data_IF_256978686220
#
_entry.id   IF_256978686220
#
_cell.length_a   1.000
_cell.length_b   1.000
_cell.length_c   1.000
_cell.angle_alpha   90.00
_cell.angle_beta   90.00
_cell.angle_gamma   90.00
#
_symmetry.space_group_name_H-M   'P 1'
#
loop_
_entity.id
_entity.type
_entity.pdbx_description
1 polymer ?
#
# COMPACT_ATOMS: atom_id res chain seq x y z
N UNK A 1 1.52 -18.96 29.60
CA UNK A 1 1.85 -17.60 30.18
C UNK A 1 0.86 -16.64 29.62
N UNK A 2 -0.12 -16.70 30.68
CA UNK A 2 -1.60 -15.64 30.32
C UNK A 2 -1.13 -14.22 30.49
N UNK A 3 -1.30 -13.16 29.30
CA UNK A 3 -1.01 -12.08 29.82
C UNK A 3 -2.43 -11.17 29.80
N UNK A 4 -2.43 -10.80 30.80
CA UNK A 4 -4.12 -10.08 31.66
C UNK A 4 -3.60 -8.74 31.72
N UNK A 5 -3.89 -7.55 30.90
CA UNK A 5 -3.90 -6.03 31.11
C UNK A 5 -5.00 -5.99 32.06
N UNK A 6 -4.93 -5.42 33.44
CA UNK A 6 -5.77 -4.72 34.03
C UNK A 6 -5.32 -3.76 34.96
N UNK A 7 -6.62 -3.37 35.57
CA UNK A 7 -6.44 -1.65 36.10
C UNK A 7 -6.90 -2.12 37.51
N UNK A 8 -5.98 -1.90 38.15
CA UNK A 8 -5.36 -1.60 39.60
C UNK A 8 -5.31 -3.04 40.34
N UNK A 9 -3.71 -3.15 40.85
CA UNK A 9 -3.57 -3.70 41.69
C UNK A 9 -3.34 -5.39 42.14
N UNK A 10 -1.77 -5.63 42.62
CA UNK A 10 -1.36 -6.96 42.97
C UNK A 10 -0.55 -7.40 42.39
N UNK A 11 0.10 -6.29 41.40
CA UNK A 11 1.35 -6.42 40.73
C UNK A 11 2.00 -4.79 40.31
N UNK A 12 2.27 -4.53 41.23
CA UNK A 12 3.09 -3.05 41.73
C UNK A 12 3.57 -2.34 40.41
N UNK A 13 4.23 -3.03 39.24
CA UNK A 13 4.58 -2.11 37.99
C UNK A 13 3.24 -1.55 36.89
N UNK A 14 3.40 -0.92 37.19
CA UNK A 14 3.02 -0.05 35.74
C UNK A 14 3.70 0.20 34.80
N UNK A 15 3.41 -0.40 33.39
CA UNK A 15 4.17 -0.01 32.24
C UNK A 15 3.28 -0.09 30.91
N UNK A 16 4.37 0.97 30.66
CA UNK A 16 3.85 1.52 29.12
C UNK A 16 3.86 0.22 28.03
N UNK A 17 2.59 0.08 27.57
CA UNK A 17 2.67 -0.68 26.30
C UNK A 17 1.87 -0.10 25.18
N UNK A 18 2.37 -0.69 24.41
CA UNK A 18 1.52 -0.03 22.58
C UNK A 18 0.77 -1.15 21.77
N UNK A 19 -0.31 -0.59 21.70
CA UNK A 19 -1.42 -1.93 21.22
C UNK A 19 -1.56 -1.48 19.78
N UNK A 20 -1.69 -2.75 18.88
CA UNK A 20 -1.81 -2.31 17.18
C UNK A 20 -2.94 -3.16 16.94
N UNK A 21 -4.09 -2.94 16.35
CA UNK A 21 -4.98 -3.85 16.10
C UNK A 21 -4.53 -4.38 14.60
N UNK A 22 -4.13 -5.34 14.49
CA UNK A 22 -3.64 -6.54 12.98
C UNK A 22 -4.41 -6.82 11.84
N UNK A 23 -6.06 -6.54 12.38
CA UNK A 23 -7.49 -6.92 12.09
C UNK A 23 -7.65 -7.05 10.66
N UNK A 24 -7.63 -7.80 10.01
CA UNK A 24 -7.77 -7.75 8.05
C UNK A 24 -9.17 -7.03 8.15
N UNK A 25 -10.34 -7.41 8.85
CA UNK A 25 -11.30 -7.27 8.62
C UNK A 25 -12.08 -6.55 9.86
N UNK A 26 -13.43 -6.02 9.98
CA UNK A 26 -13.76 -4.88 10.50
C UNK A 26 -14.73 -5.82 11.37
N UNK A 27 -14.51 -6.93 12.23
CA UNK A 27 -15.63 -7.69 13.09
C UNK A 27 -14.83 -7.39 14.92
N UNK A 28 -14.50 -6.10 15.00
CA UNK A 28 -14.15 -6.18 16.31
C UNK A 28 -14.98 -6.44 17.33
N UNK A 29 -16.45 -6.35 16.97
CA UNK A 29 -17.36 -7.34 17.94
C UNK A 29 -17.10 -8.76 17.98
N UNK A 30 -16.82 -9.51 17.26
CA UNK A 30 -16.51 -10.61 17.47
C UNK A 30 -14.75 -11.02 18.11
N UNK A 31 -14.09 -10.62 16.97
CA UNK A 31 -12.77 -10.75 17.49
C UNK A 31 -11.62 -9.78 17.05
N UNK A 32 -10.66 -9.11 17.69
CA UNK A 32 -9.19 -8.73 17.20
C UNK A 32 -8.29 -9.55 16.84
N UNK A 33 -7.77 -8.98 16.04
CA UNK A 33 -6.27 -10.07 16.16
C UNK A 33 -5.04 -8.42 16.42
N UNK A 34 -4.30 -8.85 17.67
CA UNK A 34 -3.21 -7.60 17.91
C UNK A 34 -2.44 -8.42 18.48
N UNK A 35 -1.42 -7.02 18.45
CA UNK A 35 0.14 -6.89 18.66
C UNK A 35 0.43 -6.27 19.86
N UNK A 36 1.15 -6.41 21.30
CA UNK A 36 1.35 -5.62 22.05
C UNK A 36 3.01 -5.39 22.22
N UNK A 37 3.42 -4.22 22.57
CA UNK A 37 4.91 -4.17 22.11
C UNK A 37 5.25 -3.40 23.49
N UNK A 38 6.03 -4.00 24.20
CA UNK A 38 6.65 -4.10 25.74
C UNK A 38 8.35 -3.46 25.77
N UNK A 39 8.15 -2.50 25.40
CA UNK A 39 9.61 -1.62 25.74
C UNK A 39 10.45 -2.17 26.63
N UNK A 40 9.90 -1.99 28.20
CA UNK A 40 10.46 -2.22 29.39
C UNK A 40 9.77 -3.63 29.93
N UNK A 41 10.05 -4.69 29.16
CA UNK A 41 9.60 -6.03 29.93
C UNK A 41 9.83 -6.29 31.50
N UNK A 42 9.40 -6.29 32.41
CA UNK A 42 9.70 -6.25 33.98
C UNK A 42 10.67 -7.46 34.20
N UNK A 43 10.53 -8.82 32.94
CA UNK A 43 11.46 -9.87 33.28
C UNK A 43 12.44 -9.53 31.73
N UNK A 44 12.49 -9.67 31.20
CA UNK A 44 13.09 -9.38 29.99
C UNK A 44 13.84 -8.75 29.45
N UNK A 45 13.85 -7.40 30.10
CA UNK A 45 14.78 -6.30 30.16
C UNK A 45 15.83 -6.03 30.49
N UNK A 46 16.27 -7.04 31.75
CA UNK A 46 17.46 -7.95 32.33
C UNK A 46 18.36 -8.22 30.98
N UNK A 47 17.65 -8.99 29.96
CA UNK A 47 18.07 -9.95 29.00
C UNK A 47 18.13 -9.26 27.25
N UNK A 48 17.55 -7.93 27.31
CA UNK A 48 18.05 -7.37 26.01
C UNK A 48 17.97 -6.44 25.94
N UNK A 49 18.65 -5.61 24.59
CA UNK A 49 19.28 -3.86 24.78
C UNK A 49 18.22 -3.58 24.85
N UNK A 50 18.08 -2.06 25.38
CA UNK A 50 17.15 -0.64 25.54
C UNK A 50 16.70 -0.23 23.96
N UNK A 51 17.35 -0.91 23.16
CA UNK A 51 16.87 -0.74 21.81
C UNK A 51 16.02 -1.86 21.49
N UNK A 52 15.57 -2.77 22.20
CA UNK A 52 15.02 -3.91 21.55
C UNK A 52 13.41 -4.12 22.25
N UNK A 53 12.44 -4.31 22.19
CA UNK A 53 11.33 -4.77 22.60
C UNK A 53 10.99 -5.89 22.48
N UNK A 54 9.78 -6.50 23.63
CA UNK A 54 9.60 -7.76 23.18
C UNK A 54 8.16 -7.40 22.45
N UNK A 55 7.65 -8.34 21.58
CA UNK A 55 6.08 -7.57 21.04
C UNK A 55 5.51 -9.45 21.33
N UNK A 56 4.30 -8.98 21.66
CA UNK A 56 3.18 -10.27 21.30
C UNK A 56 1.95 -10.22 20.50
N UNK A 57 2.20 -11.02 19.63
CA UNK A 57 0.81 -11.31 18.56
C UNK A 57 0.07 -12.25 19.05
N UNK A 58 -1.17 -11.75 19.12
CA UNK A 58 -2.42 -13.02 19.46
C UNK A 58 -3.99 -12.31 19.00
N UNK A 59 -4.57 -13.03 19.98
CA UNK A 59 -6.21 -12.80 19.30
C UNK A 59 -6.71 -12.10 20.63
N UNK A 60 -7.75 -11.47 20.47
CA UNK A 60 -8.62 -11.12 21.55
C UNK A 60 -10.55 -11.31 21.20
N UNK A 61 -11.01 -12.42 22.02
CA UNK A 61 -12.40 -12.89 21.47
C UNK A 61 -13.22 -11.19 22.56
N UNK A 62 -13.60 -10.06 21.25
CA UNK A 62 -14.49 -8.73 22.05
C UNK A 62 -16.11 -9.67 21.94
N UNK A 63 -16.12 -11.11 21.63
CA UNK A 63 -17.58 -10.72 22.32
C UNK A 63 -17.59 -10.88 23.64
N UNK A 64 -17.01 -11.67 24.14
CA UNK A 64 -17.17 -11.51 25.82
C UNK A 64 -17.27 -10.32 26.58
N UNK A 65 -18.10 -10.22 27.75
CA UNK A 65 -17.93 -9.06 28.74
C UNK A 65 -16.35 -8.70 29.40
N UNK A 66 -15.23 -9.78 29.17
CA UNK A 66 -14.16 -9.52 29.86
C UNK A 66 -13.21 -10.62 29.13
N UNK A 67 -12.88 -9.88 28.21
CA UNK A 67 -11.89 -10.43 26.68
C UNK A 67 -10.32 -10.43 27.57
N UNK A 68 -10.26 -11.57 27.13
CA UNK A 68 -9.22 -12.24 27.35
C UNK A 68 -8.30 -12.23 25.67
N UNK A 69 -6.95 -11.60 26.01
CA UNK A 69 -5.90 -11.84 25.08
C UNK A 69 -5.05 -13.40 25.70
N UNK A 70 -5.34 -13.89 23.97
CA UNK A 70 -4.77 -15.01 23.84
C UNK A 70 -3.75 -14.91 22.93
N UNK A 71 -2.32 -15.21 23.71
CA UNK A 71 -1.21 -14.90 22.86
C UNK A 71 -1.07 -16.39 21.45
N UNK A 72 -0.70 -15.79 20.33
CA UNK A 72 0.18 -17.07 19.50
C UNK A 72 1.55 -17.22 19.23
N UNK A 73 2.09 -15.87 19.23
CA UNK A 73 3.42 -15.84 19.21
C UNK A 73 4.13 -14.44 19.63
N UNK A 74 5.64 -14.89 20.59
CA UNK A 74 6.18 -13.65 21.26
C UNK A 74 7.48 -13.38 19.98
N UNK A 75 8.15 -12.57 19.71
CA UNK A 75 9.23 -11.81 18.90
C UNK A 75 9.94 -10.31 19.56
N UNK A 76 11.03 -10.49 19.31
CA UNK A 76 11.67 -8.90 19.48
C UNK A 76 11.38 -7.73 18.26
N UNK A 77 11.21 -6.51 18.67
CA UNK A 77 11.05 -6.24 18.03
C UNK A 77 11.53 -4.34 18.09
N UNK A 78 11.86 -3.38 17.32
CA UNK A 78 12.02 -1.94 17.89
C UNK A 78 11.67 -1.83 19.60
N UNK A 79 12.59 -1.24 20.00
CA UNK A 79 12.34 -0.49 21.59
C UNK A 79 12.35 1.12 21.51
N UNK A 80 11.69 1.85 20.66
CA UNK A 80 11.04 2.91 20.34
C UNK A 80 10.66 3.65 21.16
N UNK A 81 10.56 4.70 22.49
CA UNK A 81 9.45 4.76 23.38
C UNK A 81 8.54 5.41 22.74
N UNK A 82 8.33 5.44 21.99
CA UNK A 82 6.76 6.44 21.44
C UNK A 82 5.90 5.43 20.54
N UNK A 83 4.69 5.92 20.53
CA UNK A 83 4.20 4.48 19.52
C UNK A 83 4.03 4.95 18.07
N UNK A 84 3.93 4.12 16.91
CA UNK A 84 4.12 4.40 16.18
C UNK A 84 2.23 5.14 15.62
N UNK A 85 2.01 5.60 14.56
CA UNK A 85 0.68 6.11 14.32
C UNK A 85 -0.23 5.32 14.14
N UNK A 86 0.29 3.69 14.13
CA UNK A 86 -0.73 2.59 14.13
C UNK A 86 -1.14 1.89 15.41
N UNK A 87 -0.31 2.29 16.35
CA UNK A 87 -0.13 1.60 17.56
C UNK A 87 -0.80 3.04 18.77
N UNK A 88 -1.50 2.53 19.70
CA UNK A 88 -1.92 3.46 20.79
C UNK A 88 -0.93 2.74 22.29
N UNK A 89 -0.32 3.98 22.88
CA UNK A 89 0.30 4.14 24.08
C UNK A 89 -1.20 3.90 25.20
N UNK A 90 -0.77 2.82 26.04
CA UNK A 90 -1.50 2.22 27.26
C UNK A 90 -0.91 2.16 28.80
N UNK A 91 -0.85 2.31 29.98
CA UNK A 91 -0.33 2.12 31.11
C UNK A 91 -1.21 0.90 31.58
N UNK A 92 -0.44 -0.32 31.40
CA UNK A 92 -1.17 -1.89 31.92
C UNK A 92 -0.40 -1.61 33.28
N UNK A 93 -1.28 -2.88 33.97
CA UNK A 93 -0.30 -3.37 35.17
C UNK A 93 -0.11 -4.57 34.81
N UNK A 94 1.11 -4.89 35.10
CA UNK A 94 1.81 -6.15 34.97
C UNK A 94 1.60 -7.07 36.30
N UNK A 95 1.24 -8.48 36.06
CA UNK A 95 1.02 -9.41 37.45
C UNK A 95 1.56 -10.80 36.46
N UNK A 96 2.46 -10.88 37.53
CA UNK A 96 3.45 -12.73 37.48
C UNK A 96 2.64 -13.64 37.98
N UNK A 97 1.80 -14.30 37.48
CA UNK A 97 0.73 -15.49 38.24
C UNK A 97 1.95 -17.07 38.21
N UNK A 98 1.81 -17.21 39.46
CA UNK A 98 2.47 -18.47 39.84
C UNK A 98 2.16 -19.60 38.98
N UNK A 99 2.28 -20.57 38.53
CA UNK A 99 1.87 -21.67 37.90
C UNK A 99 0.88 -22.54 38.88
N UNK A 100 -0.65 -22.55 38.04
CA UNK A 100 -1.91 -23.19 38.91
C UNK A 100 -2.58 -21.81 39.39
N UNK A 101 -2.11 -20.38 39.39
CA UNK A 101 -2.73 -18.93 39.70
C UNK A 101 -3.61 -18.46 38.78
N UNK A 102 -4.62 -18.45 38.82
CA UNK A 102 -5.59 -17.18 38.39
C UNK A 102 -5.37 -15.69 39.23
N UNK A 103 -5.43 -14.63 38.22
CA UNK A 103 -5.58 -13.30 38.55
C UNK A 103 -6.64 -13.34 39.21
N UNK A 104 -6.94 -12.30 40.33
CA UNK A 104 -8.06 -12.12 41.20
C UNK A 104 -9.17 -11.46 40.76
N UNK A 105 -10.18 -11.75 40.98
CA UNK A 105 -11.72 -11.64 40.07
C UNK A 105 -11.91 -10.56 40.63
N UNK A 106 -12.89 -10.07 39.53
CA UNK A 106 -13.09 -8.34 39.86
C UNK A 106 -12.27 -7.01 39.60
N UNK A 107 -11.33 -7.14 39.03
CA UNK A 107 -10.22 -6.36 37.92
C UNK A 107 -10.97 -6.19 37.04
N UNK A 108 -10.67 -4.55 36.73
CA UNK A 108 -11.41 -3.95 34.72
C UNK A 108 -10.12 -4.42 34.21
N UNK A 109 -10.65 -5.09 33.31
CA UNK A 109 -10.15 -5.77 32.14
C UNK A 109 -9.45 -4.17 31.18
N UNK A 110 -8.55 -4.09 30.37
CA UNK A 110 -8.05 -3.03 29.74
C UNK A 110 -8.57 -3.17 28.30
N UNK A 111 -8.96 -4.44 27.84
CA UNK A 111 -9.24 -4.77 26.48
C UNK A 111 -10.69 -4.47 26.33
N UNK A 112 -11.15 -3.49 27.07
CA UNK A 112 -13.04 -3.40 26.54
C UNK A 112 -13.24 -3.68 25.39
N UNK A 113 -14.60 -3.82 25.27
CA UNK A 113 -15.61 -3.41 23.54
C UNK A 113 -15.05 -2.39 22.87
N UNK A 114 -14.71 -0.95 23.93
CA UNK A 114 -14.92 -0.03 23.87
C UNK A 114 -13.51 0.68 23.13
N UNK A 115 -12.44 -0.08 23.77
CA UNK A 115 -11.54 -0.08 23.65
C UNK A 115 -10.76 -0.51 22.52
N UNK A 116 -11.23 -1.44 22.59
CA UNK A 116 -10.50 -2.37 20.67
C UNK A 116 -11.17 -2.02 19.85
N UNK A 117 -12.51 -1.13 19.83
CA UNK A 117 -12.84 -0.34 18.61
C UNK A 117 -12.20 1.16 18.81
N UNK A 118 -11.59 1.50 19.59
CA UNK A 118 -10.87 3.10 19.34
C UNK A 118 -9.58 2.57 18.91
N UNK A 119 -8.61 1.37 18.67
CA UNK A 119 -7.56 0.94 17.99
C UNK A 119 -7.88 1.38 16.54
N UNK A 120 -6.89 1.80 16.38
CA UNK A 120 -6.67 2.21 14.50
C UNK A 120 -6.69 1.08 14.09
N UNK A 121 -7.72 0.73 13.19
CA UNK A 121 -8.01 0.29 12.09
C UNK A 121 -7.09 0.44 10.94
N UNK A 122 -5.63 0.41 10.86
CA UNK A 122 -4.80 0.60 9.87
C UNK A 122 -4.90 -0.60 8.72
N UNK A 123 -4.53 -1.80 9.73
CA UNK A 123 -4.59 -3.07 9.02
C UNK A 123 -5.47 -3.50 7.55
N UNK A 124 -6.79 -2.65 8.30
CA UNK A 124 -7.91 -2.21 7.29
C UNK A 124 -8.08 -1.65 6.42
N UNK A 125 -7.45 -0.53 6.81
CA UNK A 125 -7.53 0.77 5.55
C UNK A 125 -5.84 0.37 4.50
N UNK A 126 -4.95 -0.49 5.04
CA UNK A 126 -3.59 -0.65 4.72
C UNK A 126 -4.36 -1.68 3.47
N UNK A 127 -4.82 -2.30 3.90
CA UNK A 127 -5.37 -3.65 2.90
C UNK A 127 -6.20 -2.85 2.07
N UNK A 128 -7.39 -1.83 2.15
CA UNK A 128 -8.17 -1.75 1.43
C UNK A 128 -6.86 -0.64 0.52
N UNK A 129 -6.19 0.42 0.52
CA UNK A 129 -5.07 1.04 -0.18
C UNK A 129 -4.02 0.74 -1.24
N UNK A 130 -3.89 -1.09 -0.98
CA UNK A 130 -3.58 -1.79 -1.77
C UNK A 130 -4.12 -2.46 -2.34
N UNK A 131 -4.93 -2.88 -2.08
CA UNK A 131 -6.15 -3.26 -3.12
C UNK A 131 -6.40 -2.39 -4.37
N UNK A 132 -6.56 -0.98 -4.14
CA UNK A 132 -7.23 0.29 -4.98
C UNK A 132 -5.44 0.55 -5.76
N UNK A 133 -4.32 0.41 -5.01
CA UNK A 133 -3.26 0.35 -5.84
C UNK A 133 -2.92 -0.86 -6.75
N UNK A 134 -3.10 -1.36 -6.64
CA UNK A 134 -3.23 -3.01 -7.54
C UNK A 134 -4.07 -2.55 -8.39
N UNK A 135 -5.68 -2.12 -8.33
CA UNK A 135 -6.36 -1.74 -9.26
C UNK A 135 -6.00 -0.89 -10.09
N UNK A 136 -5.47 0.29 -9.83
CA UNK A 136 -5.40 1.66 -10.44
C UNK A 136 -3.84 1.04 -11.39
N UNK A 137 -3.01 0.10 -11.05
CA UNK A 137 -1.59 -0.69 -11.73
C UNK A 137 -2.65 -1.36 -12.88
N UNK A 138 -3.49 -2.02 -12.51
CA UNK A 138 -4.08 -3.22 -13.73
C UNK A 138 -4.52 -1.73 -14.69
N UNK A 139 -5.40 -1.02 -14.21
CA UNK A 139 -5.84 -0.23 -15.10
C UNK A 139 -4.96 0.71 -15.99
N UNK A 140 -4.10 1.11 -15.30
CA UNK A 140 -3.14 1.70 -15.86
C UNK A 140 -2.53 0.47 -17.42
N UNK A 141 -2.45 -0.40 -16.88
CA UNK A 141 -1.49 -1.51 -17.64
C UNK A 141 -3.01 -1.63 -19.12
N UNK A 142 -4.08 -1.85 -18.50
CA UNK A 142 -4.68 -1.37 -19.32
C UNK A 142 -5.29 -0.76 -20.48
N UNK A 143 -4.77 0.64 -20.07
CA UNK A 143 -4.79 1.67 -20.83
C UNK A 143 -3.92 1.75 -21.85
N UNK A 144 -2.61 1.22 -20.94
CA UNK A 144 -1.46 0.96 -22.11
C UNK A 144 -1.54 0.20 -22.89
N UNK A 145 -2.16 -1.19 -22.87
CA UNK A 145 -2.65 -2.18 -24.01
C UNK A 145 -3.44 -1.81 -25.02
N UNK A 146 -4.54 -0.84 -24.49
CA UNK A 146 -5.64 -0.18 -25.36
C UNK A 146 -5.07 1.41 -26.16
N UNK A 147 -3.84 2.13 -25.66
CA UNK A 147 -3.44 3.40 -26.09
C UNK A 147 -1.97 3.07 -27.46
N UNK A 148 -1.44 1.00 -27.05
CA UNK A 148 -0.53 1.28 -27.67
C UNK A 148 -0.76 -0.15 -28.68
N UNK A 149 -0.85 -0.45 -29.69
CA UNK A 149 -0.41 -1.09 -30.74
C UNK A 149 0.30 -1.22 -31.67
N UNK A 150 1.31 -1.85 -30.80
CA UNK A 150 2.47 -2.48 -31.62
C UNK A 150 2.58 -3.61 -32.42
N UNK A 151 2.85 -3.64 -33.71
CA UNK A 151 3.35 -4.71 -34.54
C UNK A 151 4.78 -4.88 -34.14
N UNK A 152 5.68 -6.35 -33.76
CA UNK A 152 6.53 -6.54 -34.28
C UNK A 152 6.98 -7.14 -35.28
N UNK A 153 7.96 -5.97 -36.18
CA UNK A 153 8.65 -6.51 -37.53
C UNK A 153 10.39 -7.39 -37.18
N UNK A 154 9.93 -8.23 -38.07
CA UNK A 154 11.27 -9.00 -38.35
C UNK A 154 11.99 -8.86 -39.40
N UNK A 155 11.54 -8.19 -40.14
CA UNK A 155 12.30 -7.60 -41.46
C UNK A 155 11.75 -6.13 -41.63
N UNK A 156 12.43 -5.24 -42.84
CA UNK A 156 12.32 -4.27 -43.37
C UNK A 156 12.73 -4.05 -44.75
N UNK A 157 12.29 -3.70 -45.62
CA UNK A 157 12.69 -3.06 -46.70
C UNK A 157 12.38 -1.36 -47.54
N UNK A 158 13.11 -0.56 -48.05
CA UNK A 158 12.76 -0.05 -48.15
C UNK A 158 12.71 0.28 -49.73
N UNK A 159 11.48 0.26 -50.69
CA UNK A 159 11.73 0.50 -51.63
C UNK A 159 11.91 1.79 -52.32
N UNK A 160 12.86 1.86 -52.97
CA UNK A 160 13.64 3.21 -53.63
C UNK A 160 12.87 3.56 -54.53
N UNK A 161 11.82 2.87 -55.70
CA UNK A 161 11.72 3.20 -56.41
C UNK A 161 10.14 4.12 -56.67
N UNK A 162 9.36 3.33 -55.41
CA UNK A 162 8.33 3.71 -54.91
C UNK A 162 8.15 4.82 -53.27
N UNK A 163 9.35 4.61 -52.92
CA UNK A 163 9.26 5.56 -51.96
C UNK A 163 8.66 5.18 -50.57
N UNK A 164 8.44 3.72 -50.58
CA UNK A 164 7.65 2.88 -49.51
C UNK A 164 8.32 1.96 -48.34
N UNK A 165 8.06 1.92 -47.59
CA UNK A 165 8.54 1.12 -46.56
C UNK A 165 7.99 0.09 -46.53
N UNK A 166 8.34 -1.17 -46.26
CA UNK A 166 7.47 -2.76 -46.18
C UNK A 166 7.89 -3.25 -45.07
N UNK A 167 7.00 -3.70 -44.16
CA UNK A 167 7.64 -4.27 -42.71
C UNK A 167 6.97 -5.79 -42.97
N UNK A 168 8.08 -6.67 -42.82
CA UNK A 168 7.10 -8.50 -42.66
C UNK A 168 7.12 -8.67 -41.08
N UNK A 169 5.85 -8.20 -40.27
CA UNK A 169 5.70 -8.54 -38.93
C UNK A 169 5.00 -9.89 -38.58
N UNK A 170 5.23 -9.70 -37.18
CA UNK A 170 4.17 -11.12 -36.78
C UNK A 170 3.14 -10.55 -35.89
N UNK A 171 1.66 -11.02 -35.80
CA UNK A 171 0.54 -10.67 -35.11
C UNK A 171 0.04 -11.90 -34.28
N UNK A 172 -0.27 -11.87 -33.07
CA UNK A 172 -1.12 -12.59 -31.99
C UNK A 172 -1.97 -13.79 -33.04
N UNK A 173 -2.72 -13.03 -34.12
CA UNK A 173 -3.56 -13.41 -34.46
C UNK A 173 -3.91 -12.52 -36.03
N UNK A 174 -5.09 -13.05 -36.78
CA UNK A 174 -5.36 -12.57 -38.21
C UNK A 174 -6.28 -11.12 -37.46
N UNK A 175 -6.89 -11.46 -36.50
CA UNK A 175 -7.78 -9.73 -36.43
C UNK A 175 -7.04 -9.05 -35.65
N UNK A 176 -5.78 -9.32 -34.81
CA UNK A 176 -4.98 -8.13 -34.74
C UNK A 176 -4.29 -7.35 -35.54
N UNK A 177 -3.85 -8.43 -36.58
CA UNK A 177 -3.19 -7.85 -38.22
C UNK A 177 -4.19 -7.03 -38.60
N UNK A 178 -5.32 -7.16 -38.94
CA UNK A 178 -6.30 -6.40 -39.55
C UNK A 178 -6.82 -5.06 -38.45
N UNK A 179 -6.76 -4.73 -37.25
CA UNK A 179 -6.81 -3.78 -36.25
C UNK A 179 -5.65 -3.08 -36.49
N UNK A 180 -4.31 -3.16 -36.53
CA UNK A 180 -3.38 -2.67 -36.59
C UNK A 180 -3.25 -2.04 -37.80
N UNK A 181 -3.51 -3.10 -39.25
CA UNK A 181 -3.41 -2.32 -40.34
C UNK A 181 -4.58 -0.95 -40.68
N UNK A 182 -5.38 -1.39 -39.93
CA UNK A 182 -6.32 -0.02 -40.28
C UNK A 182 -6.11 1.18 -39.00
N UNK A 183 -5.79 0.73 -37.97
CA UNK A 183 -4.68 1.92 -36.95
C UNK A 183 -3.55 2.79 -37.96
N UNK A 184 -2.46 1.96 -38.84
CA UNK A 184 -1.18 2.46 -39.66
C UNK A 184 -1.95 3.05 -40.90
N UNK A 185 -3.45 2.61 -41.24
CA UNK A 185 -3.62 3.91 -42.40
C UNK A 185 -4.50 4.96 -42.07
N UNK A 186 -4.89 4.79 -40.61
CA UNK A 186 -5.77 5.95 -39.63
C UNK A 186 -4.73 6.92 -39.54
N UNK A 187 -3.62 6.52 -38.72
CA UNK A 187 -2.13 7.21 -38.75
C UNK A 187 -1.87 7.85 -39.88
N UNK A 188 -1.75 8.79 -40.54
CA UNK A 188 -0.99 9.34 -41.75
C UNK A 188 0.23 9.27 -41.37
N UNK A 189 0.55 8.65 -41.68
CA UNK A 189 2.51 7.95 -41.23
C UNK A 189 2.94 8.74 -42.19
N UNK A 190 3.66 9.97 -41.90
CA UNK A 190 4.20 11.25 -42.60
C UNK A 190 6.26 11.03 -42.08
N UNK A 191 6.35 10.39 -42.95
CA UNK A 191 8.15 9.97 -43.57
C UNK A 191 8.33 11.50 -43.97
N UNK A 192 9.21 12.26 -43.22
CA UNK A 192 10.03 13.33 -42.77
C UNK A 192 11.32 12.88 -43.58
N UNK A 193 12.05 13.70 -44.32
CA UNK A 193 13.65 14.07 -44.82
C UNK A 193 14.76 14.18 -43.50
N UNK A 194 15.41 13.43 -43.34
CA UNK A 194 16.65 13.82 -42.72
C UNK A 194 16.73 15.04 -41.82
N UNK A 195 16.75 15.74 -43.23
CA UNK A 195 16.82 17.41 -42.78
C UNK A 195 15.97 18.04 -42.20
N UNK A 196 14.65 17.36 -41.97
CA UNK A 196 13.64 18.10 -41.06
C UNK A 196 13.64 18.47 -39.83
N UNK A 197 15.01 17.69 -38.97
CA UNK A 197 14.83 17.97 -37.51
C UNK A 197 16.54 18.03 -37.65
N UNK A 198 17.21 19.06 -36.76
CA UNK A 198 18.03 19.49 -36.63
C UNK A 198 18.82 18.77 -35.22
N UNK A 199 18.38 18.02 -34.56
CA UNK A 199 18.55 17.40 -33.36
C UNK A 199 19.20 15.96 -33.71
N UNK A 200 20.18 15.54 -33.43
CA UNK A 200 20.89 14.36 -33.74
C UNK A 200 20.07 13.26 -33.65
N UNK A 201 19.53 13.59 -31.98
CA UNK A 201 18.83 12.32 -31.22
C UNK A 201 17.65 12.38 -31.05
N UNK A 202 16.52 13.36 -31.56
CA UNK A 202 15.51 13.85 -31.26
C UNK A 202 14.58 14.42 -32.45
N UNK A 203 13.67 13.56 -32.81
CA UNK A 203 12.69 14.03 -34.00
C UNK A 203 11.72 15.22 -33.42
N UNK A 204 12.20 16.44 -33.74
CA UNK A 204 11.25 17.41 -33.52
C UNK A 204 10.52 17.84 -34.77
N UNK A 205 9.28 18.25 -34.98
CA UNK A 205 8.88 18.76 -36.26
C UNK A 205 9.08 20.20 -35.52
N UNK A 206 9.06 21.22 -36.87
CA UNK A 206 9.80 22.58 -37.16
C UNK A 206 7.93 23.04 -36.57
N UNK A 207 7.83 24.13 -35.63
CA UNK A 207 6.63 24.59 -35.42
C UNK A 207 6.39 25.25 -36.08
N UNK A 208 5.11 25.57 -36.64
CA UNK A 208 4.49 26.33 -38.04
C UNK A 208 4.56 27.38 -36.85
N UNK A 209 5.05 28.41 -37.57
CA UNK A 209 4.98 29.96 -36.94
C UNK A 209 3.25 30.58 -37.29
N UNK A 210 2.72 29.87 -36.30
CA UNK A 210 1.03 30.56 -36.23
C UNK A 210 1.44 31.81 -36.63
N UNK A 211 1.19 33.15 -37.65
CA UNK A 211 1.24 34.18 -37.91
C UNK A 211 0.16 34.68 -36.99
N UNK A 212 0.82 35.74 -36.25
CA UNK A 212 -0.17 36.86 -35.68
C UNK A 212 -1.07 37.64 -36.36
N UNK A 213 -2.01 36.79 -36.72
CA UNK A 213 -2.91 38.18 -37.43
C UNK A 213 -3.45 39.43 -36.75
N UNK A 214 -3.21 40.29 -37.12
CA UNK A 214 -2.98 41.74 -36.71
C UNK A 214 -4.34 42.35 -36.29
N UNK A 215 -4.27 42.59 -35.15
CA UNK A 215 -4.97 43.77 -34.34
C UNK A 215 -4.57 45.10 -35.13
N UNK A 216 -5.48 45.76 -35.66
CA UNK A 216 -5.98 46.92 -36.20
C UNK A 216 -7.56 47.41 -36.13
N UNK A 217 -7.92 47.80 -35.27
CA UNK A 217 -8.89 48.31 -34.90
C UNK A 217 -9.33 49.61 -36.09
N UNK A 218 -10.40 49.54 -36.78
CA UNK A 218 -10.87 51.08 -37.15
C UNK A 218 -12.45 51.14 -36.72
N UNK A 219 -12.81 51.82 -35.76
CA UNK A 219 -14.54 52.47 -35.96
C UNK A 219 -14.79 53.11 -37.33
N UNK A 220 -16.09 53.16 -37.74
CA UNK A 220 -16.89 54.59 -38.02
C UNK A 220 -17.95 54.19 -39.03
N UNK A 221 -19.25 54.67 -38.62
CA UNK A 221 -20.17 55.51 -39.63
C UNK A 221 -21.13 54.53 -39.49
#
# INVERSE_FOLDING_TARGET
>A
MFFQFNSLSDGDTTIPVHLANLSLKDKADERIALSIRINSHPIFNEHISHKIAVAVIGFCPTATKNPIFIPESVFLTHGQPEPTNYEQQVEAVFHQLKEGQYPKRGISNLLTPEFTKSLPKYAVKTKARLASWLDFLSFKNKLIKHKTQGLRYLRWQFDEEKGQVHFLVIAENEEALKKARAAFNRQSLHTFKTEVSTEPFRFVLPKKETSSVDIRQTHAG
#
